data_IF_494662442069
#
_entry.id   IF_494662442069
#
_cell.length_a   1.000
_cell.length_b   1.000
_cell.length_c   1.000
_cell.angle_alpha   90.00
_cell.angle_beta   90.00
_cell.angle_gamma   90.00
#
_symmetry.space_group_name_H-M   'P 1'
#
loop_
_entity.id
_entity.type
_entity.pdbx_description
1 polymer ?
#
# COMPACT_ATOMS: atom_id res chain seq x y z
N UNK A 1 8.39 -4.23 4.43
CA UNK A 1 7.43 -5.13 5.28
C UNK A 1 7.89 -6.32 5.40
N UNK A 2 8.47 -7.48 6.52
CA UNK A 2 8.16 -8.96 6.26
C UNK A 2 6.47 -9.37 6.15
N UNK A 3 6.61 -10.23 5.51
CA UNK A 3 5.41 -11.51 5.52
C UNK A 3 5.29 -12.19 7.36
N UNK A 4 5.70 -12.03 7.72
CA UNK A 4 5.91 -12.39 9.04
C UNK A 4 4.99 -11.65 10.30
N UNK A 5 5.41 -9.98 9.77
CA UNK A 5 5.00 -9.00 10.67
C UNK A 5 2.88 -8.95 10.26
N UNK A 6 2.66 -9.41 8.99
CA UNK A 6 1.52 -9.57 8.45
C UNK A 6 0.76 -10.96 8.65
N UNK A 7 1.65 -11.85 9.17
CA UNK A 7 0.93 -13.18 9.74
C UNK A 7 0.14 -13.22 11.62
N UNK A 8 0.69 -12.00 12.20
CA UNK A 8 0.56 -11.37 13.34
C UNK A 8 -0.39 -10.89 13.45
N UNK A 9 -1.40 -10.69 12.39
CA UNK A 9 -2.33 -9.64 12.00
C UNK A 9 -3.84 -10.59 11.43
N UNK A 10 -4.57 -10.41 12.63
CA UNK A 10 -5.45 -11.16 12.16
C UNK A 10 -6.42 -11.62 10.98
N UNK A 11 -6.30 -10.21 10.00
CA UNK A 11 -6.56 -10.06 9.09
C UNK A 11 -5.89 -9.13 8.02
N UNK A 12 -5.98 -9.53 6.73
CA UNK A 12 -5.17 -9.07 5.77
C UNK A 12 -5.86 -7.50 5.34
N UNK A 13 -5.45 -6.25 5.91
CA UNK A 13 -6.36 -5.29 5.46
C UNK A 13 -5.82 -4.70 3.61
N UNK A 14 -6.55 -3.69 3.12
CA UNK A 14 -6.46 -3.29 1.80
C UNK A 14 -5.02 -2.77 1.89
N UNK A 15 -5.30 -1.55 3.11
CA UNK A 15 -4.31 -0.58 3.10
C UNK A 15 -2.69 -1.71 3.97
N UNK A 16 -2.83 -2.48 4.43
CA UNK A 16 -1.70 -3.31 4.56
C UNK A 16 -1.02 -3.86 3.15
N UNK A 17 -2.08 -4.88 2.59
CA UNK A 17 -1.64 -4.93 1.16
C UNK A 17 -1.20 -3.89 0.35
N UNK A 18 -1.72 -2.56 0.11
CA UNK A 18 -1.64 -1.75 -0.97
C UNK A 18 0.67 -1.47 0.05
N UNK A 19 0.61 -0.99 1.14
CA UNK A 19 1.69 -0.86 2.09
C UNK A 19 3.04 -2.16 1.00
N UNK A 20 2.32 -3.17 1.59
CA UNK A 20 3.54 -4.27 1.33
C UNK A 20 3.86 -4.52 -0.20
N UNK A 21 2.53 -3.79 -1.36
CA UNK A 21 3.28 -4.19 -2.48
C UNK A 21 3.73 -2.32 -3.36
N UNK A 22 3.50 -1.41 -2.37
CA UNK A 22 4.31 -0.14 -2.95
C UNK A 22 5.57 -0.37 -2.47
N UNK A 23 5.51 -0.92 -1.38
CA UNK A 23 6.80 -0.55 -0.59
C UNK A 23 8.16 -1.88 -1.59
N UNK A 24 7.80 -2.92 -1.77
CA UNK A 24 8.42 -3.74 -2.39
C UNK A 24 8.87 -3.63 -3.69
N UNK A 25 7.72 -3.51 -4.27
CA UNK A 25 7.68 -3.16 -5.92
C UNK A 25 7.53 -4.65 -6.67
N UNK A 26 8.75 -5.02 -7.81
CA UNK A 26 8.76 -5.91 -8.76
C UNK A 26 8.99 -7.01 -7.39
N UNK A 27 9.81 -7.05 -6.15
CA UNK A 27 10.43 -7.99 -5.54
C UNK A 27 9.40 -8.45 -4.42
N UNK A 28 8.28 -7.71 -4.89
CA UNK A 28 6.90 -8.24 -3.62
C UNK A 28 6.64 -9.94 -3.88
N UNK A 29 6.52 -10.22 -5.23
CA UNK A 29 6.41 -11.60 -5.11
C UNK A 29 7.70 -12.53 -4.75
N UNK A 30 8.36 -12.27 -5.25
CA UNK A 30 9.62 -12.66 -5.35
C UNK A 30 10.30 -12.65 -3.31
N UNK A 31 9.49 -12.05 -2.38
CA UNK A 31 9.62 -11.98 -0.96
C UNK A 31 8.36 -13.20 -0.49
N UNK A 32 7.34 -13.16 -1.34
CA UNK A 32 6.30 -13.86 -0.52
C UNK A 32 6.85 -15.50 -1.12
N UNK A 33 7.29 -15.44 -2.18
CA UNK A 33 7.60 -16.92 -2.72
C UNK A 33 9.07 -17.44 -1.49
N UNK A 34 9.70 -16.78 -1.25
CA UNK A 34 11.12 -16.66 -0.32
C UNK A 34 10.66 -16.98 1.07
N UNK A 35 9.29 -16.10 1.71
CA UNK A 35 8.72 -15.96 2.69
C UNK A 35 8.10 -17.62 2.97
N UNK A 36 7.28 -18.19 2.23
CA UNK A 36 6.64 -19.24 2.25
C UNK A 36 7.80 -20.20 1.89
N UNK A 37 8.92 -20.30 1.32
CA UNK A 37 9.87 -21.53 1.13
C UNK A 37 10.85 -21.43 2.70
N UNK A 38 10.72 -20.49 3.18
CA UNK A 38 11.61 -20.54 4.18
C UNK A 38 10.92 -21.11 5.63
N UNK A 39 9.22 -20.91 5.82
CA UNK A 39 8.45 -21.43 6.31
C UNK A 39 8.09 -22.83 6.26
N UNK A 40 8.43 -23.57 5.16
CA UNK A 40 8.62 -24.89 5.01
C UNK A 40 9.87 -25.54 5.51
N UNK A 41 10.82 -25.20 6.16
CA UNK A 41 12.09 -25.23 6.28
C UNK A 41 11.67 -26.01 7.72
N UNK A 42 10.57 -25.06 8.36
CA UNK A 42 10.50 -26.03 9.72
C UNK A 42 9.44 -27.05 9.76
N UNK A 43 9.13 -27.95 10.92
CA UNK A 43 8.12 -29.00 11.26
C UNK A 43 6.20 -28.52 10.26
N UNK A 44 5.80 -29.15 10.38
CA UNK A 44 4.13 -28.75 9.76
C UNK A 44 4.15 -28.51 11.71
N UNK A 45 3.42 -27.10 11.09
CA UNK A 45 3.03 -26.58 12.44
C UNK A 45 2.42 -24.87 12.30
N UNK A 46 1.79 -24.18 12.99
CA UNK A 46 0.82 -23.04 12.50
C UNK A 46 1.81 -22.17 11.89
N UNK A 47 3.13 -21.92 12.02
CA UNK A 47 4.05 -20.37 11.55
C UNK A 47 4.08 -20.96 10.19
N UNK A 48 4.53 -22.24 9.31
CA UNK A 48 4.23 -22.54 8.32
C UNK A 48 2.51 -22.31 7.58
N UNK A 49 1.59 -23.09 8.09
CA UNK A 49 0.19 -22.57 7.95
C UNK A 49 0.20 -21.39 7.75
N UNK A 50 0.61 -20.42 8.99
CA UNK A 50 0.03 -19.12 8.59
C UNK A 50 0.68 -18.30 7.57
N UNK A 51 1.95 -18.39 7.20
CA UNK A 51 2.89 -18.03 6.11
C UNK A 51 2.03 -18.61 4.61
N UNK A 52 1.60 -19.47 4.53
CA UNK A 52 0.68 -20.29 3.26
C UNK A 52 -0.07 -19.31 3.42
N UNK A 53 -1.17 -19.11 4.54
CA UNK A 53 -2.33 -18.51 4.21
C UNK A 53 -2.38 -17.09 4.00
N UNK A 54 -1.25 -16.63 4.34
CA UNK A 54 -0.99 -15.24 4.16
C UNK A 54 -0.47 -14.87 2.50
N UNK A 55 0.19 -15.83 1.91
CA UNK A 55 0.99 -16.18 0.72
C UNK A 55 -0.24 -16.03 -0.03
N UNK A 56 -1.08 -16.31 -0.01
CA UNK A 56 -2.00 -17.22 -0.55
C UNK A 56 -3.04 -16.20 -0.82
N UNK A 57 -3.28 -15.20 0.14
CA UNK A 57 -4.00 -14.04 0.52
C UNK A 57 -3.57 -12.75 -0.73
N UNK A 58 -2.23 -12.39 -0.58
CA UNK A 58 -1.30 -11.80 -0.97
C UNK A 58 -1.32 -11.75 -2.64
N UNK A 59 -0.94 -13.06 -3.08
CA UNK A 59 -1.00 -13.76 -4.16
C UNK A 59 -2.61 -13.37 -5.27
N UNK A 60 -3.67 -13.71 -4.46
CA UNK A 60 -4.58 -13.23 -4.70
C UNK A 60 -5.09 -12.28 -4.58
N UNK A 61 -4.78 -11.21 -3.66
CA UNK A 61 -5.39 -9.83 -4.07
C UNK A 61 -4.43 -9.04 -5.40
N UNK A 62 -3.04 -10.18 -5.36
CA UNK A 62 -2.10 -9.36 -6.68
C UNK A 62 -2.90 -9.53 -7.81
N UNK A 63 -3.06 -10.58 -7.95
CA UNK A 63 -3.22 -11.44 -9.44
C UNK A 63 -5.30 -10.54 -9.83
N UNK A 64 -5.91 -10.89 -8.56
CA UNK A 64 -7.70 -11.01 -9.10
C UNK A 64 -8.19 -9.36 -8.72
N UNK A 65 -7.24 -8.55 -7.75
CA UNK A 65 -7.75 -7.52 -7.26
C UNK A 65 -6.62 -6.45 -6.95
N UNK A 66 -6.48 -6.38 -8.47
CA UNK A 66 -4.52 -5.36 -8.63
C UNK A 66 -5.10 -4.28 -8.44
N UNK A 67 -6.53 -3.62 -9.00
CA UNK A 67 -7.35 -2.26 -8.41
C UNK A 67 -6.96 -1.80 -7.31
N UNK A 68 -7.81 -2.50 -6.28
CA UNK A 68 -7.83 -2.34 -4.97
C UNK A 68 -6.92 -2.08 -3.95
N UNK A 69 -5.52 -2.69 -4.50
CA UNK A 69 -4.15 -2.37 -4.22
C UNK A 69 -3.27 -1.70 -4.49
N UNK A 70 -3.34 -1.57 -5.86
CA UNK A 70 -2.90 -0.25 -6.89
C UNK A 70 -3.65 0.46 -7.26
N UNK A 71 -4.30 1.24 -7.29
CA UNK A 71 -5.55 2.47 -7.68
C UNK A 71 -4.71 3.06 -8.95
N UNK A 72 -5.05 3.44 -10.04
CA UNK A 72 -4.67 4.44 -10.67
C UNK A 72 -4.80 5.77 -10.16
N UNK A 73 -2.97 6.68 -10.08
CA UNK A 73 -3.40 7.43 -8.96
C UNK A 73 -4.23 8.91 -9.62
N UNK A 74 -5.30 9.48 -8.62
CA UNK A 74 -5.79 10.16 -8.95
C UNK A 74 -5.55 11.72 -9.59
N UNK A 75 -4.09 12.41 -8.68
CA UNK A 75 -3.04 13.20 -9.28
C UNK A 75 -1.79 12.74 -9.26
N UNK A 76 -1.12 13.50 -9.92
CA UNK A 76 0.43 13.13 -10.06
C UNK A 76 1.59 14.07 -9.04
N UNK A 77 2.69 14.21 -8.86
CA UNK A 77 3.62 14.89 -8.24
C UNK A 77 3.25 16.62 -8.81
N UNK A 78 3.16 16.78 -10.02
CA UNK A 78 2.93 18.05 -10.56
C UNK A 78 1.99 18.74 -10.34
N UNK A 79 0.67 17.83 -10.48
CA UNK A 79 -0.36 18.62 -10.13
C UNK A 79 -0.67 19.27 -8.90
N UNK A 80 -0.19 18.02 -8.13
CA UNK A 80 0.05 18.43 -6.15
C UNK A 80 0.40 19.67 -5.87
N UNK A 81 1.89 19.85 -6.87
CA UNK A 81 3.01 21.25 -7.11
C UNK A 81 2.24 22.34 -7.75
N UNK A 82 1.27 22.50 -8.69
CA UNK A 82 0.49 23.10 -9.04
C UNK A 82 -0.72 23.68 -8.35
N UNK A 83 -1.46 22.75 -7.70
CA UNK A 83 -1.90 23.02 -6.64
C UNK A 83 -1.83 23.79 -5.33
N UNK A 84 -0.58 23.01 -5.18
CA UNK A 84 -0.50 23.63 -3.54
C UNK A 84 0.91 24.82 -3.70
N UNK A 85 1.20 25.37 -5.01
CA UNK A 85 2.42 26.14 -5.17
C UNK A 85 3.31 26.17 -4.54
N UNK A 86 3.67 24.62 -4.22
CA UNK A 86 4.99 24.51 -3.31
C UNK A 86 6.21 23.10 -4.51
N UNK A 87 7.38 23.83 -4.06
CA UNK A 87 8.71 23.47 -4.91
C UNK A 87 8.68 21.66 -4.47
N UNK A 88 9.26 21.12 -5.89
CA UNK A 88 9.78 19.95 -5.49
C UNK A 88 10.51 19.08 -4.52
N UNK A 89 9.96 18.47 -3.85
CA UNK A 89 10.34 18.20 -2.27
C UNK A 89 9.74 16.33 -1.95
N UNK A 90 10.69 16.55 -0.60
CA UNK A 90 10.09 15.19 -0.03
C UNK A 90 8.85 15.28 0.47
N UNK A 91 8.19 16.60 0.57
CA UNK A 91 6.78 16.90 1.40
C UNK A 91 5.91 16.39 0.20
N UNK A 92 5.85 16.24 -1.13
CA UNK A 92 5.42 16.44 -2.09
C UNK A 92 4.80 14.46 -2.44
N UNK A 93 5.88 13.93 -2.40
CA UNK A 93 6.41 12.77 -1.77
C UNK A 93 5.31 12.57 -0.92
N UNK A 94 5.20 12.58 0.74
CA UNK A 94 4.23 12.55 1.88
C UNK A 94 2.78 12.71 1.49
N UNK A 95 2.61 13.64 0.24
CA UNK A 95 1.11 13.99 0.70
C UNK A 95 0.67 13.17 -0.68
N UNK A 96 1.53 12.51 -2.03
CA UNK A 96 1.09 11.62 -2.63
C UNK A 96 0.80 10.26 -1.88
N UNK A 97 1.61 9.85 -0.78
CA UNK A 97 1.36 8.37 -0.17
C UNK A 97 0.10 8.60 0.57
N UNK A 98 0.05 9.84 1.32
CA UNK A 98 -1.64 10.40 2.07
C UNK A 98 -3.21 10.18 1.01
N UNK A 99 -2.79 10.93 0.09
CA UNK A 99 -3.46 10.71 -0.85
C UNK A 99 -3.87 9.03 -1.57
N UNK A 100 -3.05 8.91 -2.02
CA UNK A 100 -2.78 6.97 -2.10
C UNK A 100 -2.97 6.12 -0.99
N UNK A 101 -2.98 6.48 0.06
CA UNK A 101 -3.39 5.65 1.32
C UNK A 101 -4.76 6.04 1.33
N UNK A 102 -5.20 6.73 1.05
CA UNK A 102 -6.85 7.50 0.93
C UNK A 102 -7.91 6.69 -0.23
N UNK A 103 -6.98 6.67 -1.26
CA UNK A 103 -8.18 5.88 -2.63
C UNK A 103 -8.02 4.74 -2.40
N UNK A 104 -7.23 3.84 -1.61
CA UNK A 104 -6.85 2.35 -1.23
C UNK A 104 -8.19 2.21 -0.21
N UNK A 105 -8.26 3.23 0.99
CA UNK A 105 -9.33 3.18 1.78
C UNK A 105 -10.25 3.28 1.52
N UNK A 106 -10.81 3.60 0.14
CA UNK A 106 -12.30 3.81 -0.78
C UNK A 106 -12.38 5.40 -0.35
N UNK A 107 -11.90 5.97 0.50
CA UNK A 107 -12.28 7.32 0.87
C UNK A 107 -12.22 8.31 0.05
N UNK A 108 -11.72 8.61 -0.92
CA UNK A 108 -11.02 9.36 -2.46
C UNK A 108 -12.21 8.63 -3.45
N UNK A 109 -12.16 8.79 -4.57
CA UNK A 109 -13.02 8.06 -5.56
C UNK A 109 -12.47 9.18 -7.08
N UNK A 110 -12.89 10.21 -6.68
CA UNK A 110 -13.04 11.26 -7.89
C UNK A 110 -11.61 12.54 -7.44
N UNK A 111 -11.10 12.73 -9.12
CA UNK A 111 -9.77 13.85 -8.88
C UNK A 111 -10.58 14.94 -8.34
N UNK A 112 -11.64 15.39 -8.16
CA UNK A 112 -12.26 16.70 -7.77
C UNK A 112 -12.06 16.69 -6.22
N UNK A 113 -12.22 15.39 -5.55
CA UNK A 113 -12.28 14.83 -4.07
C UNK A 113 -10.41 15.12 -3.67
N UNK A 114 -9.36 14.07 -4.67
CA UNK A 114 -8.40 14.33 -4.58
C UNK A 114 -7.91 15.55 -4.10
N UNK A 115 -8.31 16.67 -4.87
CA UNK A 115 -7.89 18.48 -5.06
C UNK A 115 -8.67 18.72 -3.75
N UNK A 116 -9.37 18.49 -3.01
CA UNK A 116 -9.92 18.83 -2.29
C UNK A 116 -9.36 18.50 -0.80
N UNK A 117 -9.15 16.71 -0.57
CA UNK A 117 -8.11 16.29 0.24
C UNK A 117 -7.08 16.65 0.52
N UNK A 118 -6.08 16.98 -0.81
CA UNK A 118 -4.83 17.91 -0.77
C UNK A 118 -4.63 18.96 -0.33
N UNK A 119 -5.70 19.75 -0.36
CA UNK A 119 -5.64 21.58 -0.01
C UNK A 119 -6.04 21.47 1.54
N UNK A 120 -7.13 20.33 2.29
CA UNK A 120 -6.97 20.44 3.40
C UNK A 120 -5.64 19.88 4.12
N UNK A 121 -4.93 18.65 3.92
CA UNK A 121 -4.01 18.89 4.63
C UNK A 121 -2.60 19.40 4.57
N UNK A 122 -2.90 20.50 3.85
CA UNK A 122 -1.87 21.82 4.00
C UNK A 122 -2.65 22.53 5.10
N UNK A 123 -3.59 22.60 5.08
CA UNK A 123 -3.98 23.85 6.53
C UNK A 123 -4.02 23.23 7.59
N UNK A 124 -4.27 21.30 7.67
CA UNK A 124 -3.84 20.96 8.79
C UNK A 124 -2.61 20.90 9.39
N UNK A 125 -1.38 20.71 8.40
CA UNK A 125 -0.11 20.68 8.37
C UNK A 125 0.55 21.93 8.48
N UNK A 126 0.42 23.08 8.91
CA UNK A 126 0.37 24.86 9.12
C UNK A 126 2.06 24.76 8.47
N UNK A 127 2.45 24.15 7.12
CA UNK A 127 3.56 24.48 6.54
C UNK A 127 3.43 26.18 6.04
#
# INVERSE_FOLDING_TARGET
MRIGNLTSAEKLTDRAAWRFFRDLQDDAIDLIVLSVTDAYTYPKGRTRTLHKIMANKLLNKFYRQKEKIIPEKLLNGFEIMKILKIPEGPLVGKILEELEEAQVLKKIKTKNEAKKFVKNICKNKKI
#
